data_IF_778532708468
#
_entry.id   IF_778532708468
#
_cell.length_a   1.000
_cell.length_b   1.000
_cell.length_c   1.000
_cell.angle_alpha   90.00
_cell.angle_beta   90.00
_cell.angle_gamma   90.00
#
_symmetry.space_group_name_H-M   'P 1'
#
loop_
_entity.id
_entity.type
_entity.pdbx_description
1 polymer ?
#
# COMPACT_ATOMS: atom_id res chain seq x y z
N UNK A 1 -32.17 74.93 10.61
CA UNK A 1 -31.20 74.23 11.71
C UNK A 1 -32.05 72.65 10.72
N UNK A 2 -32.55 71.90 10.58
CA UNK A 2 -33.12 70.78 10.55
C UNK A 2 -32.77 70.19 9.33
N UNK A 3 -32.43 70.42 8.40
CA UNK A 3 -31.63 70.06 6.98
C UNK A 3 -30.29 69.69 7.13
N UNK A 4 -29.36 70.39 7.95
CA UNK A 4 -27.82 70.55 8.25
C UNK A 4 -28.03 68.76 8.78
N UNK A 5 -29.02 68.74 9.88
CA UNK A 5 -28.73 67.55 10.75
C UNK A 5 -29.17 66.15 9.82
N UNK A 6 -30.57 66.26 9.00
CA UNK A 6 -30.89 64.55 8.22
C UNK A 6 -29.62 64.46 7.23
N UNK A 7 -28.96 65.88 6.34
CA UNK A 7 -27.64 65.80 5.67
C UNK A 7 -26.40 64.45 6.53
N UNK A 8 -26.53 65.15 7.87
CA UNK A 8 -25.27 64.19 8.60
C UNK A 8 -26.06 62.84 8.86
N UNK A 9 -26.91 63.11 9.17
CA UNK A 9 -27.46 61.15 9.63
C UNK A 9 -27.25 60.47 8.21
N UNK A 10 -27.66 60.75 7.35
CA UNK A 10 -27.25 60.25 5.50
C UNK A 10 -25.66 60.01 5.32
N UNK A 11 -25.47 60.96 5.43
CA UNK A 11 -23.54 60.63 5.42
C UNK A 11 -23.15 59.48 6.62
N UNK A 12 -24.13 60.10 7.80
CA UNK A 12 -23.11 58.86 8.71
C UNK A 12 -23.62 57.22 8.16
N UNK A 13 -24.96 56.84 7.68
CA UNK A 13 -25.47 55.56 7.30
C UNK A 13 -24.21 55.05 6.25
N UNK A 14 -23.89 56.29 5.10
CA UNK A 14 -22.94 56.00 3.82
C UNK A 14 -21.56 55.45 4.25
N UNK A 15 -21.42 56.32 5.31
CA UNK A 15 -19.63 56.37 6.11
C UNK A 15 -19.98 54.40 6.76
N UNK A 16 -20.99 54.50 7.41
CA UNK A 16 -21.56 53.14 7.81
C UNK A 16 -21.20 51.94 6.90
N UNK A 17 -21.34 51.75 5.96
CA UNK A 17 -21.77 50.95 5.11
C UNK A 17 -20.62 51.43 4.41
N UNK A 18 -19.84 52.11 3.90
CA UNK A 18 -18.64 52.07 3.85
C UNK A 18 -17.31 51.82 4.47
N UNK A 19 -17.47 51.86 5.70
CA UNK A 19 -16.75 51.25 6.79
C UNK A 19 -16.79 49.43 6.76
N UNK A 20 -18.36 49.15 6.37
CA UNK A 20 -18.21 47.63 6.69
C UNK A 20 -17.59 47.16 4.82
N UNK A 21 -17.92 47.59 4.26
CA UNK A 21 -17.32 46.88 2.71
C UNK A 21 -15.74 47.10 2.80
N UNK A 22 -15.46 48.17 3.42
CA UNK A 22 -14.00 47.86 4.11
C UNK A 22 -13.17 46.71 4.92
N UNK A 23 -14.36 46.64 6.03
CA UNK A 23 -14.05 45.42 6.67
C UNK A 23 -13.85 43.92 5.60
N UNK A 24 -15.19 43.78 4.82
CA UNK A 24 -15.39 43.02 4.21
C UNK A 24 -14.22 42.64 3.08
N UNK A 25 -13.34 43.22 2.45
CA UNK A 25 -12.17 43.64 1.56
C UNK A 25 -11.31 41.88 2.18
N UNK A 26 -10.72 42.42 3.42
CA UNK A 26 -9.90 41.46 4.01
C UNK A 26 -10.51 40.15 3.79
N UNK A 27 -11.29 39.84 3.93
CA UNK A 27 -12.12 38.57 4.07
C UNK A 27 -12.42 37.89 3.05
N UNK A 28 -12.70 38.90 1.94
CA UNK A 28 -12.17 38.06 0.39
C UNK A 28 -11.10 37.71 0.34
N UNK A 29 -9.95 38.54 0.20
CA UNK A 29 -8.61 38.33 0.00
C UNK A 29 -8.09 37.20 0.83
N UNK A 30 -8.57 37.01 2.01
CA UNK A 30 -7.97 35.99 2.80
C UNK A 30 -8.26 34.37 2.19
N UNK A 31 -9.91 34.11 1.66
CA UNK A 31 -9.91 33.14 0.88
C UNK A 31 -8.63 32.60 -0.15
N UNK A 32 -8.49 33.89 -1.01
CA UNK A 32 -7.26 32.92 -2.06
C UNK A 32 -5.91 32.82 -1.24
N UNK A 33 -5.31 33.65 -0.04
CA UNK A 33 -4.72 32.67 0.74
C UNK A 33 -4.38 31.50 1.53
N UNK A 34 -6.03 31.53 1.68
CA UNK A 34 -6.25 30.05 2.65
C UNK A 34 -6.56 29.22 1.33
N UNK A 35 -6.99 29.49 0.06
CA UNK A 35 -6.69 28.56 -0.93
C UNK A 35 -5.37 27.81 -1.32
N UNK A 36 -4.35 28.79 -1.47
CA UNK A 36 -2.81 28.22 -1.45
C UNK A 36 -2.39 27.85 -0.56
N UNK A 37 -2.79 27.43 1.15
CA UNK A 37 -2.21 27.16 2.13
C UNK A 37 -3.28 25.47 2.05
N UNK A 38 -4.25 25.89 1.84
CA UNK A 38 -4.89 24.11 1.49
C UNK A 38 -4.11 23.36 0.11
N UNK A 39 -3.94 24.19 -0.78
CA UNK A 39 -2.97 23.58 -1.49
C UNK A 39 -1.60 23.11 -1.45
N UNK A 40 -0.90 23.64 -0.51
CA UNK A 40 0.36 23.69 0.31
C UNK A 40 0.36 21.66 1.16
N UNK A 41 -0.92 21.84 1.99
CA UNK A 41 -1.24 20.94 2.99
C UNK A 41 -1.21 19.81 2.16
N UNK A 42 -2.11 19.76 0.90
CA UNK A 42 -2.58 18.50 0.11
C UNK A 42 -1.44 18.02 -0.23
N UNK A 43 -0.45 19.16 -0.99
CA UNK A 43 1.12 18.33 -1.08
C UNK A 43 1.58 17.42 -0.25
N UNK A 44 1.73 18.32 0.61
CA UNK A 44 2.92 17.41 2.29
C UNK A 44 1.84 16.31 2.51
N UNK A 45 0.39 16.17 2.60
CA UNK A 45 -0.48 14.91 2.63
C UNK A 45 0.04 13.98 1.55
N UNK A 46 0.02 14.41 0.42
CA UNK A 46 0.31 13.43 -0.83
C UNK A 46 1.96 13.12 -0.44
N UNK A 47 2.57 13.64 -0.33
CA UNK A 47 4.27 13.05 0.33
C UNK A 47 4.23 12.71 1.53
N UNK A 48 3.82 12.46 2.53
CA UNK A 48 3.63 11.86 3.62
C UNK A 48 3.16 10.64 3.01
N UNK A 49 1.84 10.20 2.47
CA UNK A 49 1.46 8.84 1.82
C UNK A 49 2.29 8.40 1.37
N UNK A 50 2.83 9.10 0.79
CA UNK A 50 4.41 8.19 -0.36
C UNK A 50 5.42 7.72 0.33
N UNK A 51 5.91 8.65 1.37
CA UNK A 51 6.75 7.50 2.47
C UNK A 51 6.32 6.33 3.14
N UNK A 52 5.02 6.91 3.82
CA UNK A 52 4.09 5.86 4.13
C UNK A 52 4.46 4.49 3.56
N UNK A 53 3.64 4.52 2.42
CA UNK A 53 3.66 3.53 1.47
C UNK A 53 5.01 2.73 1.06
N UNK A 54 6.06 3.54 0.75
CA UNK A 54 7.42 3.05 1.03
C UNK A 54 8.04 2.56 2.17
N UNK A 55 7.85 3.31 3.23
CA UNK A 55 8.37 2.75 4.71
C UNK A 55 7.51 1.17 4.89
N UNK A 56 6.12 1.03 4.47
CA UNK A 56 6.05 -0.31 5.03
C UNK A 56 5.82 -1.68 3.69
N UNK A 57 6.33 -1.09 2.56
CA UNK A 57 6.91 -1.92 1.70
C UNK A 57 8.14 -2.14 2.00
N UNK A 58 9.20 -1.19 2.67
CA UNK A 58 10.40 -1.87 3.27
C UNK A 58 10.35 -2.60 4.45
N UNK A 59 9.18 -2.37 5.46
CA UNK A 59 9.07 -3.33 6.70
C UNK A 59 8.30 -5.01 6.09
N UNK A 60 7.77 -4.91 4.96
CA UNK A 60 7.10 -6.02 4.57
C UNK A 60 8.48 -6.94 4.11
N UNK A 61 9.18 -6.51 3.68
CA UNK A 61 10.11 -7.02 3.01
C UNK A 61 11.09 -7.71 3.85
N UNK A 62 11.71 -6.70 4.83
CA UNK A 62 11.95 -6.99 5.89
C UNK A 62 11.81 -8.57 7.00
N UNK A 63 10.14 -8.04 7.09
CA UNK A 63 9.60 -8.82 8.18
C UNK A 63 9.26 -10.00 7.30
N UNK A 64 9.21 -10.03 6.21
CA UNK A 64 9.12 -11.74 5.41
C UNK A 64 10.29 -12.21 5.31
N UNK A 65 11.37 -11.90 4.91
CA UNK A 65 12.48 -12.51 5.35
C UNK A 65 13.17 -13.29 6.56
N UNK A 66 12.67 -12.38 7.99
CA UNK A 66 12.78 -13.22 9.36
C UNK A 66 11.63 -14.27 9.40
N UNK A 67 10.54 -14.03 9.08
CA UNK A 67 9.46 -15.36 8.18
C UNK A 67 9.78 -16.42 8.13
N UNK A 68 10.77 -16.37 6.71
CA UNK A 68 11.19 -16.99 6.22
C UNK A 68 12.41 -17.94 7.09
N UNK A 69 12.93 -17.61 7.73
CA UNK A 69 14.46 -17.67 8.66
C UNK A 69 13.65 -18.60 9.80
N UNK A 70 12.98 -17.91 10.66
CA UNK A 70 11.96 -18.78 11.80
C UNK A 70 10.89 -20.14 10.68
N UNK A 71 10.72 -19.79 9.60
CA UNK A 71 10.24 -21.46 9.54
C UNK A 71 10.67 -22.22 8.84
N UNK A 72 11.94 -21.66 8.35
CA UNK A 72 12.77 -22.72 7.84
C UNK A 72 13.55 -23.46 9.10
N UNK A 73 13.85 -22.92 10.31
CA UNK A 73 14.47 -22.84 11.70
C UNK A 73 13.18 -24.24 11.97
N UNK A 74 12.14 -23.89 11.85
CA UNK A 74 11.17 -24.99 12.92
C UNK A 74 10.73 -26.08 12.10
N UNK A 75 10.82 -25.95 10.63
CA UNK A 75 10.03 -26.93 10.12
C UNK A 75 11.33 -27.85 9.47
N UNK A 76 12.67 -27.24 8.79
CA UNK A 76 13.78 -27.83 8.50
C UNK A 76 15.16 -27.99 9.10
N UNK A 77 15.16 -26.88 9.88
CA UNK A 77 16.19 -27.02 10.88
C UNK A 77 17.38 -26.33 9.95
N UNK A 78 17.17 -26.05 8.86
CA UNK A 78 18.45 -25.06 8.19
C UNK A 78 18.90 -24.18 8.59
N UNK A 79 20.27 -23.89 8.33
CA UNK A 79 20.71 -22.98 8.98
C UNK A 79 21.65 -22.26 7.78
N UNK A 80 22.05 -20.93 7.31
CA UNK A 80 22.61 -20.72 6.77
C UNK A 80 24.35 -21.19 6.79
N UNK A 81 24.76 -21.40 5.44
CA UNK A 81 26.05 -21.72 5.57
C UNK A 81 27.49 -21.03 6.04
N UNK A 82 27.80 -21.72 7.35
CA UNK A 82 28.51 -20.63 7.98
C UNK A 82 30.16 -20.05 7.48
N UNK A 83 31.10 -19.28 7.95
CA UNK A 83 32.06 -19.06 7.01
C UNK A 83 33.10 -19.90 6.88
N UNK A 84 33.17 -20.77 7.77
CA UNK A 84 33.65 -22.33 7.91
C UNK A 84 33.45 -23.63 7.00
N UNK A 85 33.01 -23.30 6.18
CA UNK A 85 31.56 -24.01 5.67
C UNK A 85 32.71 -23.72 3.99
N UNK A 86 32.81 -22.46 3.74
CA UNK A 86 33.45 -21.99 3.12
C UNK A 86 35.40 -22.35 2.78
N UNK A 87 35.13 -22.50 1.23
CA UNK A 87 36.98 -22.89 1.09
C UNK A 87 37.50 -22.09 0.64
N UNK A 88 38.31 -21.19 1.05
CA UNK A 88 38.71 -19.84 0.79
C UNK A 88 40.24 -20.41 -0.77
N UNK A 89 39.20 -19.95 -2.21
CA UNK A 89 40.24 -20.07 -3.24
C UNK A 89 40.45 -21.40 -3.72
N UNK A 90 41.10 -21.48 -4.78
CA UNK A 90 40.71 -22.66 -5.92
C UNK A 90 42.01 -23.59 -5.51
N UNK A 91 43.01 -23.31 -4.80
CA UNK A 91 44.89 -23.99 -4.54
C UNK A 91 43.63 -24.96 -3.09
N UNK A 92 42.74 -24.40 -1.99
CA UNK A 92 42.67 -25.02 -1.38
C UNK A 92 40.72 -25.95 -1.63
N UNK A 93 40.63 -25.55 -3.10
CA UNK A 93 39.59 -26.44 -3.88
C UNK A 93 40.36 -27.73 -4.51
N UNK A 94 41.68 -27.69 -4.48
CA UNK A 94 42.42 -28.44 -5.60
C UNK A 94 42.46 -29.60 -4.22
N UNK A 95 42.98 -29.35 -3.30
CA UNK A 95 43.67 -30.20 -2.08
C UNK A 95 41.87 -31.11 -1.61
N UNK A 96 41.05 -30.47 -2.05
CA UNK A 96 40.08 -31.90 -1.44
C UNK A 96 39.20 -32.74 -2.09
N UNK A 97 39.98 -32.37 -3.56
CA UNK A 97 39.77 -33.91 -4.67
C UNK A 97 40.34 -35.20 -4.21
N UNK A 98 41.36 -34.83 -3.62
CA UNK A 98 42.29 -35.91 -3.02
C UNK A 98 41.96 -36.75 -1.68
N UNK A 99 41.25 -36.17 -0.75
CA UNK A 99 40.95 -36.83 0.65
C UNK A 99 39.56 -36.61 1.05
N UNK A 100 38.66 -37.04 0.95
CA UNK A 100 36.90 -37.13 1.18
C UNK A 100 36.78 -37.50 2.64
N UNK A 101 36.70 -35.98 3.22
CA UNK A 101 36.27 -35.89 4.15
C UNK A 101 34.95 -36.37 4.37
N UNK A 102 34.39 -37.65 5.59
CA UNK A 102 33.52 -38.31 6.12
C UNK A 102 32.37 -37.04 6.62
N UNK A 103 32.16 -36.23 5.84
CA UNK A 103 31.05 -35.14 6.06
C UNK A 103 30.00 -35.79 6.32
N UNK A 104 29.40 -35.68 7.22
CA UNK A 104 27.97 -35.94 8.12
C UNK A 104 27.03 -35.52 7.00
N UNK A 105 26.52 -36.53 6.76
CA UNK A 105 25.05 -36.66 5.59
C UNK A 105 24.49 -35.14 5.94
N UNK A 106 24.49 -34.05 4.87
CA UNK A 106 23.68 -33.17 5.29
C UNK A 106 22.41 -33.69 4.38
N UNK A 107 21.25 -33.72 5.33
CA UNK A 107 19.56 -34.68 4.57
C UNK A 107 19.07 -33.71 4.01
N UNK A 108 19.54 -33.78 2.42
CA UNK A 108 18.75 -33.18 1.33
C UNK A 108 17.50 -33.92 1.58
N UNK A 109 16.41 -33.26 1.04
CA UNK A 109 14.76 -34.28 0.83
C UNK A 109 14.57 -34.13 -0.49
N UNK A 110 15.58 -34.98 -1.20
CA UNK A 110 14.98 -35.41 -2.54
C UNK A 110 13.87 -36.02 -2.51
N UNK A 111 12.87 -35.03 -2.78
CA UNK A 111 11.20 -35.53 -2.93
C UNK A 111 11.60 -36.39 -4.47
N UNK A 112 11.10 -38.17 -4.13
CA UNK A 112 11.30 -38.49 -5.09
C UNK A 112 9.82 -38.29 -5.91
N UNK A 113 9.59 -37.38 -6.79
CA UNK A 113 8.81 -36.98 -8.03
C UNK A 113 9.58 -36.00 -8.61
N UNK A 114 9.71 -36.80 -10.23
CA UNK A 114 10.35 -35.87 -11.39
C UNK A 114 9.15 -34.21 -11.08
N UNK A 115 9.64 -33.07 -10.89
CA UNK A 115 8.91 -32.07 -11.06
C UNK A 115 8.45 -32.14 -11.98
N UNK A 116 6.84 -32.07 -12.36
CA UNK A 116 6.24 -32.04 -13.86
C UNK A 116 6.74 -31.08 -14.33
N UNK A 117 6.71 -30.85 -15.95
CA UNK A 117 7.07 -30.49 -16.88
C UNK A 117 6.24 -28.94 -16.30
N UNK A 118 7.00 -27.72 -16.58
CA UNK A 118 6.36 -26.85 -16.58
C UNK A 118 5.72 -25.85 -17.69
N UNK A 119 4.91 -26.23 -17.55
CA UNK A 119 3.53 -26.00 -19.11
C UNK A 119 2.70 -25.99 -19.35
N UNK A 120 1.75 -26.37 -18.47
CA UNK A 120 0.23 -26.88 -18.98
C UNK A 120 -0.31 -26.57 -17.87
N UNK A 121 -1.43 -25.86 -18.16
CA UNK A 121 -2.60 -25.18 -16.92
C UNK A 121 -3.70 -25.88 -16.66
N UNK A 122 -4.04 -26.47 -15.10
CA UNK A 122 -5.10 -26.88 -15.07
C UNK A 122 -5.49 -26.54 -13.45
N UNK A 123 -6.28 -26.21 -12.35
CA UNK A 123 -6.02 -25.84 -11.14
C UNK A 123 -7.22 -26.81 -11.20
N UNK A 124 -7.17 -27.98 -10.58
CA UNK A 124 -8.04 -28.94 -9.44
C UNK A 124 -7.58 -29.26 -8.19
N UNK A 125 -8.66 -28.27 -7.47
CA UNK A 125 -8.86 -28.02 -6.34
C UNK A 125 -9.94 -29.45 -5.93
N UNK A 126 -9.24 -29.72 -4.45
CA UNK A 126 -10.39 -31.10 -3.56
C UNK A 126 -9.13 -30.58 -2.33
N UNK A 127 -10.11 -29.76 -1.21
CA UNK A 127 -10.87 -29.98 -0.22
C UNK A 127 -10.42 -31.03 0.71
N UNK A 128 -10.34 -31.15 1.75
CA UNK A 128 -11.04 -31.48 2.74
C UNK A 128 -10.28 -30.72 4.42
N UNK A 129 -10.61 -30.15 4.85
CA UNK A 129 -11.66 -30.48 5.62
C UNK A 129 -11.74 -30.99 7.34
N UNK A 130 -11.40 -29.84 7.59
CA UNK A 130 -11.92 -30.07 9.89
C UNK A 130 -11.18 -30.79 9.91
N UNK A 131 -10.16 -30.69 11.50
CA UNK A 131 -10.64 -31.35 12.98
C UNK A 131 -10.68 -29.66 13.74
N UNK A 132 -11.31 -30.17 14.40
CA UNK A 132 -11.87 -28.89 16.00
C UNK A 132 -11.00 -29.04 16.98
N UNK A 133 -10.18 -28.34 17.57
CA UNK A 133 -10.22 -28.35 19.27
C UNK A 133 -10.29 -26.76 19.30
N UNK A 134 -11.14 -26.91 20.76
CA UNK A 134 -11.35 -25.67 21.37
C UNK A 134 -10.21 -25.78 22.82
N UNK A 135 -9.76 -24.26 22.77
CA UNK A 135 -9.33 -23.92 23.78
C UNK A 135 -9.77 -22.49 24.28
N UNK A 136 -10.21 -22.34 25.51
CA UNK A 136 -10.80 -21.11 25.78
C UNK A 136 -10.43 -20.58 27.11
N UNK A 137 -9.96 -18.83 26.51
CA UNK A 137 -9.42 -18.06 27.25
C UNK A 137 -11.05 -16.67 27.67
N UNK A 138 -11.22 -16.26 28.74
CA UNK A 138 -12.63 -15.24 28.58
C UNK A 138 -11.97 -14.16 28.25
N UNK A 139 -12.22 -13.04 27.93
CA UNK A 139 -12.98 -11.78 29.01
C UNK A 139 -13.41 -10.94 28.16
N UNK A 140 -15.13 -10.81 29.55
CA UNK A 140 -15.56 -9.20 29.69
C UNK A 140 -17.06 -8.97 28.84
N UNK A 141 -17.98 -9.08 28.68
CA UNK A 141 -18.92 -8.48 27.85
C UNK A 141 -19.27 -7.22 28.26
N UNK A 142 -19.33 -6.14 27.40
CA UNK A 142 -20.04 -4.90 27.47
C UNK A 142 -21.59 -5.48 26.81
N UNK A 143 -22.30 -5.05 27.32
CA UNK A 143 -24.02 -4.99 26.90
C UNK A 143 -24.09 -3.92 26.11
N UNK A 144 -23.90 -3.94 24.58
CA UNK A 144 -24.66 -2.60 23.88
C UNK A 144 -25.84 -3.27 22.94
N UNK A 145 -26.68 -2.88 23.36
CA UNK A 145 -27.98 -2.78 22.87
C UNK A 145 -27.73 -2.94 20.86
N UNK A 146 -28.50 -3.78 20.27
CA UNK A 146 -28.18 -4.03 18.71
C UNK A 146 -29.13 -3.38 18.19
N UNK A 147 -29.33 -2.40 17.69
CA UNK A 147 -29.60 -1.46 16.54
C UNK A 147 -29.34 -2.50 15.06
N UNK A 148 -30.73 -2.51 14.58
CA UNK A 148 -31.05 -2.96 13.31
C UNK A 148 -30.44 -2.94 12.30
N UNK A 149 -29.00 -3.10 11.81
CA UNK A 149 -28.36 -2.67 10.83
C UNK A 149 -28.82 -4.13 9.90
N UNK A 150 -28.94 -2.57 9.01
CA UNK A 150 -29.46 -3.52 7.28
C UNK A 150 -28.21 -4.15 6.45
N UNK A 151 -28.30 -5.44 5.98
CA UNK A 151 -27.00 -5.70 5.42
C UNK A 151 -26.49 -5.58 4.66
N UNK A 152 -25.34 -5.14 4.73
CA UNK A 152 -24.32 -4.57 3.54
C UNK A 152 -24.18 -5.41 2.24
N UNK A 153 -24.25 -5.16 1.31
CA UNK A 153 -24.16 -5.03 -0.07
C UNK A 153 -22.98 -5.45 -0.73
N UNK A 154 -23.32 -7.33 -0.68
CA UNK A 154 -22.10 -7.87 -1.54
C UNK A 154 -20.98 -7.22 -1.94
N UNK A 155 -19.72 -7.84 -1.26
CA UNK A 155 -18.59 -8.09 -1.49
C UNK A 155 -18.29 -7.58 -3.16
N UNK A 156 -17.68 -7.06 -3.64
CA UNK A 156 -16.96 -7.05 -5.31
C UNK A 156 -16.01 -8.04 -5.22
N UNK A 157 -16.21 -9.62 -5.85
CA UNK A 157 -15.46 -10.18 -5.63
C UNK A 157 -14.01 -9.77 -6.23
N UNK A 158 -12.98 -10.02 -6.17
CA UNK A 158 -11.52 -10.12 -6.40
C UNK A 158 -11.03 -9.98 -8.07
N UNK A 159 -12.21 -10.90 -9.05
CA UNK A 159 -11.85 -11.15 -9.99
C UNK A 159 -13.29 -9.91 -10.97
N UNK A 160 -14.11 -9.50 -9.87
CA UNK A 160 -15.10 -8.01 -10.61
C UNK A 160 -14.15 -6.91 -10.44
N UNK A 161 -13.48 -6.74 -9.41
CA UNK A 161 -12.06 -5.65 -9.08
C UNK A 161 -11.23 -5.56 -10.49
N UNK A 162 -10.73 -6.58 -10.46
CA UNK A 162 -9.54 -6.97 -11.79
C UNK A 162 -10.45 -7.04 -13.26
N UNK A 163 -11.55 -7.34 -13.25
CA UNK A 163 -12.17 -6.69 -14.52
C UNK A 163 -12.60 -5.53 -14.69
N UNK A 164 -12.96 -4.65 -13.81
CA UNK A 164 -12.62 -3.19 -13.84
C UNK A 164 -11.76 -2.54 -14.03
N UNK A 165 -10.47 -2.84 -13.31
CA UNK A 165 -9.15 -2.50 -13.69
C UNK A 165 -8.77 -2.92 -15.34
N UNK A 166 -8.59 -3.68 -15.35
CA UNK A 166 -8.60 -4.02 -16.69
C UNK A 166 -8.94 -3.61 -17.95
N UNK A 167 -10.53 -3.21 -17.55
CA UNK A 167 -11.44 -2.14 -18.72
C UNK A 167 -10.94 -0.45 -18.26
N UNK A 168 -10.35 -0.50 -17.39
CA UNK A 168 -9.75 0.89 -17.21
C UNK A 168 -8.15 0.82 -17.89
N UNK A 169 -7.55 -0.09 -17.76
CA UNK A 169 -6.61 0.23 -18.29
C UNK A 169 -6.11 -0.03 -20.19
N UNK A 170 -7.68 -0.65 -20.11
CA UNK A 170 -8.02 -0.85 -21.90
C UNK A 170 -8.34 -0.20 -22.60
N UNK A 171 -8.93 0.94 -21.76
CA UNK A 171 -9.70 1.98 -22.14
C UNK A 171 -9.07 3.03 -23.98
N UNK A 172 -10.26 2.91 -24.87
CA UNK A 172 -10.04 3.41 -26.05
C UNK A 172 -9.11 4.62 -26.24
N UNK A 173 -9.59 5.51 -24.59
CA UNK A 173 -9.12 6.79 -24.91
C UNK A 173 -7.92 6.79 -24.34
N UNK A 174 -7.61 6.23 -23.91
CA UNK A 174 -6.02 6.01 -22.85
C UNK A 174 -5.22 5.62 -24.09
N UNK A 175 -5.49 4.36 -25.00
CA UNK A 175 -4.74 3.46 -25.93
C UNK A 175 -4.68 4.64 -26.93
N UNK A 176 -5.26 5.53 -27.25
CA UNK A 176 -5.36 6.48 -28.16
C UNK A 176 -4.60 7.69 -27.40
N UNK A 177 -4.42 8.44 -26.30
CA UNK A 177 -3.51 9.17 -25.95
C UNK A 177 -2.58 8.52 -25.87
N UNK A 178 -1.99 6.84 -25.77
CA UNK A 178 -0.49 6.43 -25.68
C UNK A 178 -0.11 6.51 -26.99
N UNK A 179 -0.90 6.29 -27.94
CA UNK A 179 -0.86 6.30 -29.76
C UNK A 179 -0.08 7.93 -30.04
N UNK A 180 -1.05 8.42 -29.54
CA UNK A 180 -0.43 10.39 -30.02
C UNK A 180 0.42 10.85 -29.70
N UNK A 181 0.84 10.30 -27.99
CA UNK A 181 2.10 10.77 -27.41
C UNK A 181 3.47 9.86 -27.96
N UNK A 182 3.31 8.71 -28.35
CA UNK A 182 4.11 7.67 -29.06
C UNK A 182 4.63 8.05 -30.62
N UNK A 183 3.39 8.77 -31.34
CA UNK A 183 4.16 9.77 -32.53
C UNK A 183 4.46 10.99 -32.52
N UNK A 184 3.70 11.50 -31.26
CA UNK A 184 4.96 13.06 -31.20
C UNK A 184 6.51 12.35 -30.61
N UNK A 185 6.93 11.73 -29.96
CA UNK A 185 8.16 11.05 -29.94
C UNK A 185 8.89 10.60 -30.89
N UNK A 186 8.45 10.11 -31.52
CA UNK A 186 9.11 9.98 -33.19
C UNK A 186 9.37 10.85 -34.22
N UNK A 187 8.73 11.81 -33.75
CA UNK A 187 8.64 13.11 -34.41
C UNK A 187 9.55 14.21 -34.18
N UNK A 188 10.05 13.94 -32.90
CA UNK A 188 11.49 14.92 -32.11
C UNK A 188 12.65 14.13 -32.72
#
# INVERSE_FOLDING_TARGET
MSLAMKRLKNLGWLALVFMVAILLYPLSLNVAALHSDLVAVDRQILDTKREISFLQAEIRTRASLQQLEEWNELLYGYQPPTAQQFINGEAALAGLGNDVPVTRPVMVAVGDAPAGIVGGGAHSTSSLAATDDEDTVTETAVKVAVAKIDPPKVEQSRTERLAKMDEKLLSDDLMRDISLKADKERRR
#
